data_IF_871125303765
#
_entry.id   IF_871125303765
#
_cell.length_a   1.000
_cell.length_b   1.000
_cell.length_c   1.000
_cell.angle_alpha   90.00
_cell.angle_beta   90.00
_cell.angle_gamma   90.00
#
_symmetry.space_group_name_H-M   'P 1'
#
loop_
_entity.id
_entity.type
_entity.pdbx_description
1 polymer ?
#
# COMPACT_ATOMS: atom_id res chain seq x y z
N UNK A 1 3.95 14.26 6.38
CA UNK A 1 4.00 13.67 5.07
C UNK A 1 2.65 13.02 5.05
N UNK A 2 1.91 12.83 3.89
CA UNK A 2 0.53 12.28 3.54
C UNK A 2 0.79 11.02 3.40
N UNK A 3 -0.77 10.66 3.76
CA UNK A 3 -1.05 9.14 3.71
C UNK A 3 -1.01 8.80 2.61
N UNK A 4 -0.78 7.29 1.90
CA UNK A 4 -0.51 7.06 0.33
C UNK A 4 -1.35 5.89 0.10
N UNK A 5 -2.75 5.83 -0.35
CA UNK A 5 -3.03 4.70 -0.96
C UNK A 5 -2.34 3.86 -2.01
N UNK A 6 -2.51 2.71 -2.01
CA UNK A 6 -1.98 1.62 -3.37
C UNK A 6 -2.62 0.59 -3.46
N UNK A 7 -3.85 0.24 -4.69
CA UNK A 7 -4.06 -0.37 -5.12
C UNK A 7 -4.11 -1.46 -6.49
N UNK A 8 -3.31 -2.46 -6.09
CA UNK A 8 -3.02 -3.85 -6.71
C UNK A 8 -0.85 -3.47 -6.84
N UNK A 9 -0.77 -4.64 -6.17
CA UNK A 9 0.79 -5.16 -5.56
C UNK A 9 1.22 -5.73 -6.27
N UNK A 10 1.24 -6.11 -7.77
CA UNK A 10 1.86 -6.58 -8.94
C UNK A 10 3.64 -5.95 -9.03
N UNK A 11 4.36 -6.90 -9.70
CA UNK A 11 5.49 -6.31 -9.85
C UNK A 11 6.29 -5.13 -10.10
N UNK A 12 5.37 -4.18 -10.66
CA UNK A 12 5.46 -2.78 -10.76
C UNK A 12 4.92 -1.66 -9.40
N UNK A 13 3.77 -2.23 -9.33
CA UNK A 13 2.73 -1.70 -7.77
C UNK A 13 3.65 -1.54 -6.39
N UNK A 14 4.04 -3.07 -6.41
CA UNK A 14 4.99 -3.42 -5.62
C UNK A 14 6.38 -2.54 -4.89
N UNK A 15 6.83 -2.26 -5.67
CA UNK A 15 8.15 -1.13 -6.05
C UNK A 15 8.01 0.08 -6.15
N UNK A 16 6.88 0.50 -6.81
CA UNK A 16 6.69 1.90 -6.83
C UNK A 16 5.81 2.00 -4.79
N UNK A 17 5.14 0.88 -4.09
CA UNK A 17 4.61 1.35 -2.80
C UNK A 17 5.97 1.20 -1.80
N UNK A 18 6.80 -0.06 -2.13
CA UNK A 18 8.11 0.03 -1.36
C UNK A 18 8.43 1.76 -1.58
N UNK A 19 9.08 2.49 -3.05
CA UNK A 19 9.76 3.57 -2.72
C UNK A 19 9.20 4.40 -1.85
N UNK A 20 7.70 4.79 -1.56
CA UNK A 20 7.03 5.25 -0.97
C UNK A 20 7.47 5.26 0.48
N UNK A 21 7.24 3.94 1.41
CA UNK A 21 7.52 3.88 2.14
C UNK A 21 9.18 3.57 2.84
N UNK A 22 10.26 4.07 1.61
CA UNK A 22 11.42 4.36 1.75
C UNK A 22 11.66 5.62 1.90
N UNK A 23 10.65 6.48 1.21
CA UNK A 23 10.41 8.01 1.29
C UNK A 23 10.02 8.62 2.71
N UNK A 24 9.39 7.47 3.64
CA UNK A 24 9.01 7.72 4.87
C UNK A 24 7.09 7.94 4.60
N UNK A 25 6.85 8.34 3.84
CA UNK A 25 5.07 7.98 3.91
C UNK A 25 4.62 7.17 4.21
N UNK A 26 3.44 6.98 5.45
CA UNK A 26 2.78 5.94 5.78
C UNK A 26 1.92 5.51 4.48
N UNK A 27 2.01 4.20 4.02
CA UNK A 27 1.00 3.27 2.86
C UNK A 27 -0.06 2.44 3.40
N UNK A 28 -0.86 2.95 2.66
CA UNK A 28 -2.19 1.80 3.02
C UNK A 28 -2.08 0.94 1.68
N UNK A 29 -2.43 0.01 1.49
CA UNK A 29 -2.28 -1.00 -0.12
C UNK A 29 -3.30 -1.62 0.38
N UNK A 30 -3.95 -2.36 -0.80
CA UNK A 30 -4.41 -3.53 -1.37
C UNK A 30 -4.31 -4.10 -2.41
N UNK A 31 -4.49 -5.50 -2.14
CA UNK A 31 -3.87 -6.26 -3.17
C UNK A 31 -5.51 -7.32 -3.18
N UNK A 32 -5.65 -8.03 -4.19
CA UNK A 32 -6.42 -9.35 -4.88
C UNK A 32 -5.83 -10.62 -3.89
N UNK A 33 -4.66 -10.44 -4.08
CA UNK A 33 -4.09 -11.47 -3.15
C UNK A 33 -3.56 -11.27 -2.33
N UNK A 34 -3.93 -11.45 -1.22
CA UNK A 34 -3.48 -10.89 -0.07
C UNK A 34 -1.95 -11.05 0.12
N UNK A 35 -1.11 -12.29 -0.36
CA UNK A 35 0.01 -12.84 0.35
C UNK A 35 1.35 -12.07 -0.58
N UNK A 36 0.54 -11.19 -1.70
CA UNK A 36 1.73 -10.48 -2.27
C UNK A 36 2.10 -9.35 -1.48
N UNK A 37 1.09 -9.04 -0.85
CA UNK A 37 1.40 -7.40 0.08
C UNK A 37 1.84 -7.50 1.27
N UNK A 38 2.34 -9.27 1.69
CA UNK A 38 2.89 -9.63 2.99
C UNK A 38 4.75 -9.02 2.98
N UNK A 39 5.56 -8.87 1.92
CA UNK A 39 6.84 -8.13 2.20
C UNK A 39 6.67 -6.43 2.38
N UNK A 40 5.66 -6.06 1.96
CA UNK A 40 5.17 -4.70 2.11
C UNK A 40 4.93 -4.21 3.35
N UNK A 41 3.81 -5.48 3.85
CA UNK A 41 3.34 -5.39 5.52
C UNK A 41 4.24 -5.33 6.29
N UNK A 42 5.39 -6.26 6.37
CA UNK A 42 6.72 -6.12 6.99
C UNK A 42 7.70 -5.26 7.05
N UNK A 43 7.15 -4.39 6.14
CA UNK A 43 7.99 -3.15 5.94
C UNK A 43 7.30 -2.10 6.73
N UNK A 44 6.41 -2.14 7.03
CA UNK A 44 5.22 -1.04 7.75
C UNK A 44 4.04 -0.68 7.00
N UNK A 45 3.34 -1.12 5.71
CA UNK A 45 2.58 -1.19 5.11
C UNK A 45 1.51 -1.59 5.22
N UNK A 46 0.44 -0.67 5.77
CA UNK A 46 -0.96 -1.10 6.10
C UNK A 46 -1.97 -1.72 5.30
N UNK A 47 -1.75 -3.06 5.13
CA UNK A 47 -2.93 -3.84 4.31
C UNK A 47 -4.93 -3.82 5.05
N UNK A 48 -5.04 -2.79 3.83
CA UNK A 48 -6.81 -3.00 3.71
C UNK A 48 -7.42 -3.73 3.00
N UNK A 49 -8.66 -4.10 3.86
CA UNK A 49 -9.37 -5.13 3.49
C UNK A 49 -10.66 -5.27 1.94
N UNK A 50 -10.26 -3.68 1.42
CA UNK A 50 -10.85 -3.45 0.06
C UNK A 50 -10.11 -2.21 -0.39
N UNK A 51 -10.18 -1.58 -1.76
CA UNK A 51 -10.11 -0.78 -2.22
C UNK A 51 -10.81 -0.29 -1.88
N UNK A 52 -12.04 0.27 -1.03
CA UNK A 52 -12.57 1.20 -0.94
C UNK A 52 -12.08 1.67 0.61
N UNK A 53 -11.58 0.84 1.45
CA UNK A 53 -11.00 1.19 2.39
C UNK A 53 -9.58 1.41 2.40
N UNK A 54 -8.83 1.52 0.93
CA UNK A 54 -7.91 2.36 0.87
C UNK A 54 -8.28 3.76 0.39
N UNK A 55 -9.05 4.22 0.12
CA UNK A 55 -9.65 5.51 0.16
C UNK A 55 -10.04 6.13 1.18
N UNK A 56 -10.79 5.29 1.86
CA UNK A 56 -11.29 6.27 3.45
C UNK A 56 -9.94 6.17 4.47
N UNK A 57 -9.19 5.78 4.51
CA UNK A 57 -7.83 5.92 5.16
C UNK A 57 -6.52 6.37 4.26
N UNK A 58 -6.45 6.81 2.89
CA UNK A 58 -5.18 7.45 2.46
C UNK A 58 -6.09 9.05 1.91
N UNK A 59 -5.05 9.92 1.43
CA UNK A 59 -5.19 11.30 1.19
C UNK A 59 -5.09 11.38 -0.64
N UNK A 60 -4.25 10.17 -1.15
CA UNK A 60 -4.25 10.21 -2.52
C UNK A 60 -4.31 8.42 -2.52
N UNK A 61 -4.96 7.90 -3.70
CA UNK A 61 -4.64 6.38 -4.38
C UNK A 61 -4.33 6.34 -5.76
#
# INVERSE_FOLDING_TARGET
MATLGFVGLGTMGSRMAQRLLDAGHPVVGYNRTREKAKPLVDRGMRLADSPRAVSTAAEVV
#
